data_IF_162809712912
#
_entry.id   IF_162809712912
#
_cell.length_a   1.000
_cell.length_b   1.000
_cell.length_c   1.000
_cell.angle_alpha   90.00
_cell.angle_beta   90.00
_cell.angle_gamma   90.00
#
_symmetry.space_group_name_H-M   'P 1'
#
loop_
_entity.id
_entity.type
_entity.pdbx_description
1 polymer ?
#
# COMPACT_ATOMS: atom_id res chain seq x y z
N UNK A 1 36.65 -5.64 -0.76
CA UNK A 1 36.17 -6.89 -0.07
C UNK A 1 34.86 -6.68 -1.20
N UNK A 2 34.69 -7.89 -2.14
CA UNK A 2 34.04 -7.78 -3.24
C UNK A 2 32.87 -8.72 -2.97
N UNK A 3 31.78 -8.26 -2.76
CA UNK A 3 30.66 -8.63 -2.13
C UNK A 3 29.78 -8.92 -3.05
N UNK A 4 30.10 -9.80 -4.25
CA UNK A 4 29.16 -10.48 -5.47
C UNK A 4 28.67 -11.76 -4.97
N UNK A 5 27.53 -11.80 -4.71
CA UNK A 5 26.87 -12.75 -3.75
C UNK A 5 26.29 -12.99 -4.97
N UNK A 6 27.03 -14.88 -5.82
CA UNK A 6 26.86 -15.13 -7.01
C UNK A 6 25.88 -16.08 -5.95
N UNK A 7 24.75 -16.00 -6.55
CA UNK A 7 23.72 -17.18 -5.97
C UNK A 7 23.45 -17.72 -6.78
N UNK A 8 23.18 -19.36 -7.12
CA UNK A 8 22.96 -20.81 -8.00
C UNK A 8 21.93 -20.10 -8.67
N UNK A 9 21.81 -19.08 -9.67
CA UNK A 9 20.39 -18.71 -10.76
C UNK A 9 20.57 -20.14 -11.36
N UNK A 10 19.26 -20.87 -11.30
CA UNK A 10 18.87 -21.85 -12.25
C UNK A 10 18.64 -21.27 -13.82
N UNK A 11 19.59 -22.22 -14.39
CA UNK A 11 19.68 -21.74 -15.69
C UNK A 11 18.24 -21.37 -16.26
N UNK A 12 18.48 -20.00 -17.00
CA UNK A 12 16.98 -20.10 -17.94
C UNK A 12 15.91 -18.98 -17.27
N UNK A 13 16.44 -18.00 -16.19
CA UNK A 13 15.65 -16.64 -15.81
C UNK A 13 15.37 -15.81 -16.73
N UNK A 14 14.29 -15.17 -16.90
CA UNK A 14 14.39 -14.58 -17.46
C UNK A 14 14.72 -12.89 -17.30
N UNK A 15 15.26 -12.23 -17.31
CA UNK A 15 15.30 -11.13 -16.77
C UNK A 15 15.50 -10.07 -16.92
N UNK A 16 14.55 -10.06 -17.91
CA UNK A 16 13.58 -8.45 -18.46
C UNK A 16 12.71 -8.41 -17.67
N UNK A 17 12.55 -7.15 -16.88
CA UNK A 17 11.61 -6.88 -15.65
C UNK A 17 9.98 -6.78 -16.25
N UNK A 18 8.82 -7.47 -16.18
CA UNK A 18 9.37 -7.63 -14.67
C UNK A 18 9.29 -8.88 -14.42
N UNK A 19 9.61 -9.07 -13.20
CA UNK A 19 9.96 -10.76 -12.76
C UNK A 19 10.10 -10.87 -11.30
N UNK A 20 9.53 -12.14 -10.81
CA UNK A 20 10.00 -12.73 -9.42
C UNK A 20 11.87 -12.92 -9.23
N UNK A 21 12.11 -12.31 -8.00
CA UNK A 21 13.36 -12.50 -7.15
C UNK A 21 12.94 -13.59 -6.37
N UNK A 22 13.30 -14.81 -6.02
CA UNK A 22 13.03 -15.59 -4.55
C UNK A 22 14.24 -15.74 -3.92
N UNK A 23 13.60 -15.40 -2.72
CA UNK A 23 15.31 -15.31 -1.83
C UNK A 23 14.64 -16.39 -0.92
N UNK A 24 13.46 -16.90 -0.28
CA UNK A 24 13.41 -18.11 0.27
C UNK A 24 12.53 -19.07 -0.65
N UNK A 25 12.75 -20.03 -0.36
CA UNK A 25 11.41 -21.51 -1.44
C UNK A 25 10.39 -21.07 -0.57
N UNK A 26 9.75 -21.04 0.65
CA UNK A 26 8.70 -20.45 0.77
C UNK A 26 7.62 -19.07 0.17
N UNK A 27 8.88 -18.76 -0.73
CA UNK A 27 7.72 -17.79 -1.43
C UNK A 27 7.23 -18.49 -2.71
N UNK A 28 7.41 -19.87 -3.14
CA UNK A 28 7.01 -20.69 -4.00
C UNK A 28 5.49 -21.01 -3.95
N UNK A 29 5.05 -21.05 -2.95
CA UNK A 29 3.45 -21.10 -2.23
C UNK A 29 3.28 -19.64 -2.51
N UNK A 30 3.59 -18.69 -2.40
CA UNK A 30 3.15 -17.31 -2.98
C UNK A 30 2.79 -17.04 -4.46
N UNK A 31 3.61 -17.32 -5.47
CA UNK A 31 3.70 -17.77 -6.90
C UNK A 31 2.84 -18.21 -7.44
N UNK A 32 2.28 -19.44 -6.55
CA UNK A 32 1.78 -20.62 -7.77
C UNK A 32 2.29 -21.08 -9.18
N UNK A 33 1.54 -22.21 -9.66
CA UNK A 33 1.46 -22.50 -10.99
C UNK A 33 1.59 -21.46 -12.13
N UNK A 34 0.81 -20.73 -12.05
CA UNK A 34 0.38 -19.80 -13.36
C UNK A 34 0.51 -18.45 -13.44
N UNK A 35 2.04 -18.23 -12.64
CA UNK A 35 2.50 -16.98 -13.16
C UNK A 35 2.61 -16.25 -13.98
N UNK A 36 1.87 -15.26 -14.57
CA UNK A 36 2.51 -13.90 -15.65
C UNK A 36 2.26 -12.39 -15.03
N UNK A 37 3.26 -11.88 -15.84
CA UNK A 37 3.48 -10.78 -15.43
C UNK A 37 3.10 -9.34 -16.18
N UNK A 38 2.01 -8.92 -16.48
CA UNK A 38 1.50 -7.93 -17.03
C UNK A 38 0.85 -7.01 -16.66
N UNK A 39 1.83 -5.92 -17.96
CA UNK A 39 1.45 -4.25 -17.59
C UNK A 39 -0.04 -4.08 -18.26
N UNK A 40 -1.03 -3.76 -17.27
CA UNK A 40 -2.45 -3.37 -18.04
C UNK A 40 -2.92 -2.31 -18.34
N UNK A 41 -2.22 -1.39 -17.80
CA UNK A 41 -2.76 0.50 -18.09
C UNK A 41 -1.10 0.82 -18.11
N UNK A 42 -0.92 1.94 -18.85
CA UNK A 42 0.22 2.49 -19.27
C UNK A 42 0.32 3.71 -19.83
N UNK A 43 0.45 4.99 -18.69
CA UNK A 43 -0.12 6.67 -19.14
C UNK A 43 1.21 7.33 -19.35
N UNK A 44 2.46 7.39 -20.22
CA UNK A 44 3.67 7.64 -20.12
C UNK A 44 3.68 9.16 -19.21
N UNK A 45 2.84 10.26 -19.52
CA UNK A 45 2.65 10.99 -19.61
C UNK A 45 2.71 11.51 -17.87
N UNK A 46 1.51 11.09 -17.16
CA UNK A 46 1.07 11.54 -16.15
C UNK A 46 1.20 10.03 -15.01
N UNK A 47 1.86 10.41 -13.98
CA UNK A 47 2.14 9.28 -12.96
C UNK A 47 0.41 9.62 -12.23
N UNK A 48 -0.28 8.69 -12.34
CA UNK A 48 -1.64 8.24 -11.74
C UNK A 48 -1.51 7.17 -10.76
N UNK A 49 -0.52 6.57 -10.72
CA UNK A 49 -0.39 5.29 -10.11
C UNK A 49 0.38 5.33 -8.89
N UNK A 50 0.09 6.23 -7.73
CA UNK A 50 1.20 6.53 -6.73
C UNK A 50 0.50 6.45 -5.29
N UNK A 51 -0.71 6.56 -4.95
CA UNK A 51 -1.78 6.69 -3.83
C UNK A 51 -2.63 5.37 -3.78
N UNK A 52 -2.95 4.85 -2.64
CA UNK A 52 -3.44 3.61 -2.18
C UNK A 52 -4.97 2.98 -2.84
N UNK A 53 -5.36 1.79 -3.36
CA UNK A 53 -7.17 2.08 -3.20
C UNK A 53 -7.75 1.43 -1.65
N UNK A 54 -8.33 1.94 -1.70
CA UNK A 54 -9.59 1.31 -0.85
C UNK A 54 -10.28 -0.10 -1.31
N UNK A 55 -9.54 -1.25 -0.60
CA UNK A 55 -9.97 -2.10 -1.58
C UNK A 55 -11.69 -2.37 -1.20
N UNK A 56 -12.61 -2.23 -2.24
CA UNK A 56 -14.11 -2.03 -1.99
C UNK A 56 -14.93 -3.65 -1.65
N UNK A 57 -15.83 -3.78 -1.39
CA UNK A 57 -16.71 -4.47 -0.85
C UNK A 57 -17.50 -5.66 -2.59
N UNK A 58 -17.38 -7.09 -1.70
CA UNK A 58 -17.14 -7.86 -2.92
C UNK A 58 -17.08 -7.53 -4.17
N UNK A 59 -16.36 -8.17 -5.05
CA UNK A 59 -16.05 -8.10 -6.44
C UNK A 59 -16.73 -8.52 -7.39
N UNK A 60 -17.94 -7.38 -7.66
CA UNK A 60 -19.07 -8.02 -8.14
C UNK A 60 -19.43 -6.91 -9.83
N UNK A 61 -17.74 -6.11 -9.70
CA UNK A 61 -17.57 -5.37 -11.24
C UNK A 61 -16.10 -4.82 -10.98
N UNK A 62 -15.39 -4.58 -11.81
CA UNK A 62 -14.11 -4.40 -12.44
C UNK A 62 -13.49 -3.26 -11.44
N UNK A 63 -14.60 -2.76 -10.36
CA UNK A 63 -13.80 -1.23 -9.48
C UNK A 63 -13.24 -1.38 -9.02
N UNK A 64 -11.81 -0.44 -8.89
CA UNK A 64 -10.77 -0.26 -7.68
C UNK A 64 -10.84 1.50 -7.62
N UNK A 65 -11.17 1.23 -6.11
CA UNK A 65 -11.87 2.80 -5.09
C UNK A 65 -10.47 3.30 -4.98
N UNK A 66 -9.36 4.22 -5.59
CA UNK A 66 -7.99 4.90 -5.56
C UNK A 66 -7.85 6.14 -4.60
N UNK A 67 -7.75 6.10 -2.96
CA UNK A 67 -7.45 7.67 -2.55
C UNK A 67 -6.73 8.46 -3.28
N UNK A 68 -7.53 9.73 -3.90
CA UNK A 68 -6.65 10.53 -4.50
C UNK A 68 -5.90 11.41 -3.26
N UNK A 69 -4.13 11.28 -2.88
CA UNK A 69 -3.97 12.21 -2.01
C UNK A 69 -3.54 12.97 -3.42
N UNK A 70 -3.74 13.69 -4.15
CA UNK A 70 -2.81 15.55 -4.74
C UNK A 70 -3.28 15.14 -6.21
N UNK A 71 -4.14 14.95 -6.93
CA UNK A 71 -4.33 15.20 -8.60
C UNK A 71 -5.56 16.56 -8.34
N UNK A 72 -5.81 17.07 -9.56
CA UNK A 72 -6.32 18.60 -10.00
C UNK A 72 -7.82 17.96 -9.07
N UNK A 73 -8.41 17.14 -9.11
CA UNK A 73 -9.70 17.24 -8.70
C UNK A 73 -9.50 16.88 -6.38
N UNK A 74 -9.27 18.37 -6.39
CA UNK A 74 -9.44 19.04 -4.93
C UNK A 74 -9.56 18.11 -3.91
N UNK A 75 -7.53 17.65 -3.65
CA UNK A 75 -7.23 16.93 -2.33
C UNK A 75 -8.20 16.78 -0.96
N UNK A 76 -9.20 16.34 -0.79
CA UNK A 76 -10.07 16.20 0.09
C UNK A 76 -10.52 14.64 0.39
N UNK A 77 -10.90 14.20 1.45
CA UNK A 77 -11.05 12.89 1.62
C UNK A 77 -12.48 12.60 1.06
N UNK A 78 -12.76 11.80 0.21
CA UNK A 78 -13.43 11.53 -0.41
C UNK A 78 -14.21 10.09 -0.29
N UNK A 79 -14.84 9.41 0.81
CA UNK A 79 -15.78 8.50 0.71
C UNK A 79 -16.23 8.46 -0.99
N UNK A 80 -16.30 8.27 -1.78
CA UNK A 80 -16.68 7.88 -2.69
C UNK A 80 -17.78 6.93 -2.84
N UNK A 81 -19.13 7.12 -2.46
CA UNK A 81 -20.34 6.26 -2.57
C UNK A 81 -20.30 5.96 -4.10
N UNK A 82 -19.69 4.91 -4.29
CA UNK A 82 -19.63 4.54 -6.04
C UNK A 82 -21.18 4.40 -6.95
N UNK A 83 -21.63 5.19 -7.44
CA UNK A 83 -22.16 5.69 -8.53
C UNK A 83 -21.33 5.07 -9.99
N UNK A 84 -21.27 4.14 -10.34
CA UNK A 84 -20.31 3.93 -11.72
C UNK A 84 -20.55 4.64 -13.16
N UNK A 85 -21.48 5.71 -12.66
CA UNK A 85 -22.23 6.16 -13.50
C UNK A 85 -22.58 7.99 -13.34
N UNK A 86 -22.12 8.16 -14.24
CA UNK A 86 -22.58 9.64 -13.91
C UNK A 86 -24.36 10.24 -13.57
N UNK A 87 -24.18 11.38 -12.24
CA UNK A 87 -23.07 12.09 -11.67
C UNK A 87 -22.37 11.22 -10.61
N UNK A 88 -21.08 11.41 -10.88
CA UNK A 88 -20.20 10.79 -9.79
C UNK A 88 -20.74 11.64 -8.35
N UNK A 89 -21.20 11.01 -7.34
CA UNK A 89 -21.70 11.27 -6.47
C UNK A 89 -20.39 11.38 -5.62
N UNK A 90 -20.06 12.48 -4.65
CA UNK A 90 -19.20 12.81 -3.81
C UNK A 90 -19.68 13.00 -1.89
N UNK A 91 -19.12 12.19 -0.91
CA UNK A 91 -19.89 13.04 0.27
C UNK A 91 -18.31 12.69 1.42
N UNK A 92 -18.04 14.26 1.98
CA UNK A 92 -17.13 14.75 2.60
C UNK A 92 -17.82 13.70 3.85
N UNK A 93 -17.06 12.44 4.42
CA UNK A 93 -17.20 12.31 5.20
C UNK A 93 -16.63 12.73 6.70
N UNK A 94 -15.38 13.20 6.60
CA UNK A 94 -14.02 14.06 7.25
C UNK A 94 -13.31 14.76 6.66
N UNK A 95 -13.51 15.95 7.32
CA UNK A 95 -12.42 17.42 6.45
C UNK A 95 -11.35 17.60 7.50
N UNK A 96 -11.72 17.32 8.98
CA UNK A 96 -10.66 18.06 9.92
C UNK A 96 -10.60 17.16 10.91
N UNK A 97 -9.89 17.63 11.78
CA UNK A 97 -9.49 17.08 13.51
C UNK A 97 -9.97 18.31 14.54
N UNK A 98 -10.83 18.28 15.50
CA UNK A 98 -11.32 18.96 15.98
C UNK A 98 -11.49 20.06 15.26
N UNK A 99 -11.80 20.60 13.96
CA UNK A 99 -11.52 21.53 13.72
C UNK A 99 -10.55 22.51 12.70
N UNK A 100 -9.27 21.18 12.99
CA UNK A 100 -8.58 21.70 12.60
C UNK A 100 -7.86 20.83 11.12
N UNK A 101 -7.90 21.54 10.20
CA UNK A 101 -7.96 21.10 8.13
C UNK A 101 -6.82 19.60 9.08
N UNK A 102 -6.67 18.34 8.07
CA UNK A 102 -5.71 17.26 7.96
C UNK A 102 -4.98 17.82 6.79
N UNK A 103 -3.98 17.52 6.83
CA UNK A 103 -2.92 17.96 6.05
C UNK A 103 -2.31 17.73 4.61
N UNK A 104 -2.66 16.11 4.09
CA UNK A 104 -2.69 15.67 3.41
C UNK A 104 -2.71 13.98 3.62
N UNK A 105 -3.81 13.04 3.33
CA UNK A 105 -3.48 11.87 3.16
C UNK A 105 -2.74 10.99 2.66
N UNK A 106 -2.29 10.01 2.42
CA UNK A 106 -1.29 9.22 1.93
C UNK A 106 -1.75 7.76 2.24
N UNK A 107 -2.31 6.98 2.93
CA UNK A 107 -2.62 5.57 2.89
C UNK A 107 -4.17 5.21 4.03
N UNK A 108 -4.96 4.65 3.65
CA UNK A 108 -5.90 4.37 4.31
C UNK A 108 -6.74 2.90 4.49
N UNK A 109 -6.28 2.25 5.43
CA UNK A 109 -7.14 0.75 5.42
C UNK A 109 -8.11 1.04 6.32
N UNK A 110 -9.02 -0.50 5.84
CA UNK A 110 -10.23 -0.70 7.01
C UNK A 110 -9.54 -1.86 7.99
N UNK A 111 -10.32 -1.67 8.80
CA UNK A 111 -9.94 -2.87 9.78
C UNK A 111 -10.57 -3.89 9.37
N UNK A 112 -10.00 -5.04 9.66
CA UNK A 112 -11.26 -6.23 9.34
C UNK A 112 -11.64 -6.93 10.29
N UNK A 113 -12.09 -6.43 11.76
CA UNK A 113 -12.98 -6.92 12.41
C UNK A 113 -13.78 -5.60 12.82
N UNK A 114 -13.64 -4.44 12.56
CA UNK A 114 -13.93 -3.44 13.56
C UNK A 114 -14.65 -2.65 12.34
N UNK A 115 -14.45 -2.61 10.82
CA UNK A 115 -15.05 -1.92 9.94
C UNK A 115 -14.24 -0.68 10.05
N UNK A 116 -13.47 -0.18 11.33
CA UNK A 116 -13.16 1.83 11.14
C UNK A 116 -11.91 1.86 10.01
N UNK A 117 -11.68 2.69 9.79
CA UNK A 117 -10.99 3.35 8.38
C UNK A 117 -9.95 4.32 9.61
N UNK A 118 -8.77 3.07 8.95
CA UNK A 118 -7.30 3.89 9.60
C UNK A 118 -6.69 4.86 8.65
N UNK A 119 -6.12 5.61 9.11
CA UNK A 119 -5.48 6.52 7.41
C UNK A 119 -4.38 7.26 7.97
N UNK A 120 -3.22 7.62 7.48
CA UNK A 120 -2.14 8.57 7.58
C UNK A 120 -2.39 9.74 7.22
N UNK A 121 -1.80 10.77 8.12
CA UNK A 121 -2.03 12.15 7.29
C UNK A 121 -0.61 12.58 7.80
N UNK A 122 -0.34 12.83 6.48
CA UNK A 122 1.28 13.23 5.94
C UNK A 122 1.34 14.43 5.69
N UNK A 123 2.99 15.00 4.99
CA UNK A 123 3.06 16.23 4.53
C UNK A 123 3.03 16.44 3.33
N UNK A 124 2.77 15.81 2.56
CA UNK A 124 3.19 15.77 0.84
C UNK A 124 2.58 16.54 0.41
N UNK A 125 1.20 16.56 0.52
CA UNK A 125 0.28 18.11 -0.34
C UNK A 125 1.33 19.52 -0.05
N UNK A 126 2.06 19.49 0.85
CA UNK A 126 2.40 20.83 1.17
C UNK A 126 4.24 20.58 0.67
N UNK A 127 4.42 19.74 0.84
CA UNK A 127 5.63 19.05 0.16
C UNK A 127 5.78 19.50 -1.63
N UNK A 128 4.86 18.90 -1.72
CA UNK A 128 4.88 19.11 -3.60
C UNK A 128 3.92 20.35 -3.92
N UNK A 129 3.73 21.01 -2.87
CA UNK A 129 3.11 22.90 -3.12
C UNK A 129 1.29 22.86 -3.91
N UNK A 130 0.73 21.55 -3.31
CA UNK A 130 -0.77 21.74 -3.45
C UNK A 130 -1.81 21.65 -2.55
N UNK A 131 -0.69 21.98 -1.20
CA UNK A 131 -1.68 22.51 -0.26
C UNK A 131 -1.07 23.39 0.92
N UNK A 132 -1.65 24.22 1.80
CA UNK A 132 -0.89 25.04 2.64
C UNK A 132 0.00 24.30 3.65
N UNK A 133 0.28 24.89 3.92
CA UNK A 133 1.50 24.35 5.59
C UNK A 133 0.74 23.76 6.90
N UNK A 134 1.30 22.27 7.30
CA UNK A 134 0.65 21.61 8.50
C UNK A 134 0.16 22.33 9.09
N UNK A 135 -1.15 22.12 9.87
CA UNK A 135 -1.52 22.96 10.79
C UNK A 135 -1.59 21.71 12.40
N UNK A 136 -1.80 20.34 12.16
CA UNK A 136 -1.37 19.64 13.08
C UNK A 136 0.10 18.69 12.61
N UNK A 137 0.45 17.70 13.29
CA UNK A 137 1.51 16.44 12.84
C UNK A 137 1.23 15.57 12.12
N UNK A 138 2.45 15.43 11.56
CA UNK A 138 1.41 13.77 11.00
C UNK A 138 1.24 12.87 11.94
N UNK A 139 0.30 11.90 11.66
CA UNK A 139 -0.31 11.21 12.66
C UNK A 139 -0.94 10.03 12.01
N UNK A 140 -1.13 8.68 12.48
CA UNK A 140 -2.29 7.66 11.93
C UNK A 140 -3.61 8.53 12.36
N UNK A 141 -4.47 8.17 12.41
CA UNK A 141 -5.98 8.05 12.66
C UNK A 141 -6.64 6.82 12.31
N UNK A 142 -7.86 6.89 13.85
CA UNK A 142 -9.31 5.87 13.28
C UNK A 142 -10.65 6.68 13.17
N UNK A 143 -10.87 6.71 12.07
CA UNK A 143 -12.20 6.93 11.91
C UNK A 143 -13.45 5.66 12.14
N UNK A 144 -14.09 6.19 12.55
CA UNK A 144 -15.63 4.96 13.03
C UNK A 144 -16.40 5.79 12.06
N UNK A 145 -16.99 4.77 10.91
CA UNK A 145 -17.90 5.36 10.23
C UNK A 145 -19.18 5.17 10.36
N UNK A 146 -19.81 4.54 11.74
CA UNK A 146 -21.02 4.53 12.73
C UNK A 146 -20.99 5.78 13.39
N UNK A 147 -20.03 5.85 13.92
CA UNK A 147 -20.47 7.04 15.33
C UNK A 147 -19.95 8.44 14.53
N UNK A 148 -19.31 8.41 13.88
CA UNK A 148 -17.85 9.78 13.25
C UNK A 148 -17.01 9.69 14.36
N UNK A 149 -16.70 9.07 15.08
CA UNK A 149 -15.61 9.56 16.02
C UNK A 149 -14.04 9.51 15.10
N UNK A 150 -13.15 10.81 15.48
CA UNK A 150 -12.08 10.81 15.04
C UNK A 150 -11.05 10.54 15.84
N UNK A 151 -10.10 9.76 16.12
CA UNK A 151 -8.91 9.51 17.17
C UNK A 151 -7.89 9.40 16.63
N UNK A 152 -6.64 10.06 17.10
CA UNK A 152 -5.29 9.66 16.63
C UNK A 152 -5.29 8.17 17.81
N UNK A 153 -4.16 7.53 17.04
CA UNK A 153 -4.04 5.82 17.18
C UNK A 153 -2.03 6.02 17.04
N UNK A 154 -1.65 6.87 16.39
CA UNK A 154 -0.07 6.69 16.42
C UNK A 154 0.46 7.84 15.74
N UNK A 155 2.16 8.50 16.16
CA UNK A 155 2.59 9.32 15.27
C UNK A 155 3.70 8.51 15.16
N UNK A 156 4.31 9.62 14.22
CA UNK A 156 5.77 9.75 13.28
C UNK A 156 6.00 9.01 12.54
N UNK A 157 5.07 8.10 11.77
CA UNK A 157 4.43 7.19 10.25
C UNK A 157 4.50 8.35 9.61
N UNK A 158 4.96 7.87 8.57
CA UNK A 158 4.26 8.99 7.29
C UNK A 158 4.22 8.52 5.99
N UNK A 159 3.62 7.07 5.70
CA UNK A 159 4.18 6.22 4.62
C UNK A 159 2.83 5.34 4.69
N UNK A 160 2.69 3.91 4.36
CA UNK A 160 1.85 2.98 3.98
C UNK A 160 1.60 2.76 5.47
N UNK A 161 0.46 2.10 5.42
CA UNK A 161 -0.06 1.19 6.75
C UNK A 161 -1.03 -0.14 6.36
N UNK A 162 -0.84 -1.04 7.18
CA UNK A 162 -1.52 -2.66 6.87
C UNK A 162 -2.19 -2.97 7.61
N UNK A 163 -3.28 -4.24 7.64
CA UNK A 163 -3.25 -4.99 9.05
C UNK A 163 -3.48 -6.32 9.00
N UNK A 164 -2.73 -7.08 9.87
CA UNK A 164 -2.66 -8.68 10.03
C UNK A 164 -4.23 -8.82 9.73
N UNK A 165 -3.99 -10.17 9.31
CA UNK A 165 -5.72 -11.08 8.91
C UNK A 165 -6.59 -10.70 10.34
N UNK A 166 -5.64 -10.99 11.68
CA UNK A 166 -6.36 -11.07 13.06
C UNK A 166 -6.98 -9.92 13.97
N UNK A 167 -6.81 -8.72 12.65
CA UNK A 167 -6.50 -7.33 13.49
C UNK A 167 -5.98 -7.03 14.33
N UNK A 168 -4.81 -7.97 15.14
CA UNK A 168 -4.04 -7.98 15.64
C UNK A 168 -3.25 -6.78 15.22
N UNK A 169 -3.37 -5.75 15.62
CA UNK A 169 -2.68 -4.30 14.76
C UNK A 169 -1.27 -4.70 14.60
N UNK A 170 -0.95 -4.79 13.77
CA UNK A 170 0.80 -4.46 12.82
C UNK A 170 0.68 -3.48 11.68
N UNK A 171 0.62 -2.13 11.91
CA UNK A 171 0.44 -1.15 11.01
C UNK A 171 2.50 -1.14 11.21
N UNK A 172 2.49 -1.63 9.37
CA UNK A 172 4.05 -1.18 9.25
C UNK A 172 4.09 0.44 8.82
N UNK A 173 5.06 1.13 9.44
CA UNK A 173 5.51 2.48 8.43
C UNK A 173 6.89 2.70 8.76
N UNK A 174 7.18 3.96 8.04
CA UNK A 174 8.29 4.46 7.76
C UNK A 174 8.59 5.58 8.79
N UNK A 175 9.67 5.69 9.63
CA UNK A 175 10.15 6.68 10.23
C UNK A 175 11.46 7.50 9.76
N UNK A 176 11.37 8.79 9.20
CA UNK A 176 12.08 9.49 8.00
C UNK A 176 13.63 9.63 8.56
N UNK A 177 13.56 9.98 10.21
CA UNK A 177 15.12 10.00 10.59
C UNK A 177 16.08 8.35 10.62
N UNK A 178 15.26 7.59 10.28
CA UNK A 178 15.76 5.92 10.54
C UNK A 178 15.78 5.46 8.63
N UNK A 179 17.20 4.62 8.64
CA UNK A 179 17.25 4.10 7.26
C UNK A 179 16.46 3.20 7.04
N UNK A 180 15.66 2.63 6.02
CA UNK A 180 14.88 2.30 5.52
C UNK A 180 13.98 1.15 5.88
N UNK A 181 13.39 1.45 6.78
CA UNK A 181 12.99 0.31 8.16
C UNK A 181 11.35 0.53 8.35
N UNK A 182 10.88 -0.89 8.31
CA UNK A 182 9.21 -0.50 8.57
C UNK A 182 9.09 -1.53 10.20
N UNK A 183 8.10 -0.50 10.90
CA UNK A 183 8.16 -0.62 12.56
C UNK A 183 6.76 -1.50 12.63
N UNK A 184 6.37 -2.36 13.47
CA UNK A 184 5.08 -2.98 14.15
C UNK A 184 4.44 -1.34 14.99
N UNK A 185 3.35 -1.27 14.71
CA UNK A 185 2.49 -0.20 15.82
C UNK A 185 2.62 -0.87 17.20
N UNK A 186 2.31 -1.88 17.75
CA UNK A 186 2.26 -2.58 18.48
C UNK A 186 3.71 -2.46 18.97
N UNK A 187 4.09 -1.69 20.40
CA UNK A 187 5.65 -1.69 21.11
C UNK A 187 6.15 -1.08 20.04
N UNK A 188 6.03 -0.39 18.84
CA UNK A 188 7.45 0.17 18.14
C UNK A 188 8.70 -0.58 17.81
N UNK A 189 8.10 -1.87 17.44
CA UNK A 189 9.28 -2.94 17.41
C UNK A 189 9.68 -3.11 16.21
N UNK A 190 11.25 -2.78 15.27
CA UNK A 190 11.65 -2.98 13.65
C UNK A 190 10.81 -4.31 13.23
N UNK A 191 10.09 -4.57 12.26
CA UNK A 191 9.70 -5.37 11.89
C UNK A 191 11.31 -5.97 10.62
N UNK A 192 11.47 -5.26 9.72
CA UNK A 192 12.45 -5.27 8.38
C UNK A 192 13.12 -3.77 8.01
N UNK A 193 13.78 -4.56 7.62
CA UNK A 193 14.81 -3.40 6.33
C UNK A 193 14.40 -3.61 5.16
N UNK A 194 13.97 -2.73 4.19
CA UNK A 194 14.13 -2.83 2.62
C UNK A 194 15.07 -2.63 1.69
N UNK A 195 15.67 -3.49 0.93
CA UNK A 195 16.75 -3.77 0.03
C UNK A 195 16.67 -2.15 -0.76
N UNK A 196 15.47 -1.86 -1.10
CA UNK A 196 15.78 -0.26 -2.30
C UNK A 196 14.83 0.58 -1.78
N UNK A 197 15.42 1.84 -1.85
CA UNK A 197 14.74 3.13 -1.40
C UNK A 197 13.97 3.54 -0.09
N UNK A 198 12.69 3.53 -0.12
CA UNK A 198 11.93 4.03 0.89
C UNK A 198 10.52 3.19 0.74
N UNK A 199 10.13 2.40 1.69
CA UNK A 199 9.17 1.83 1.77
C UNK A 199 7.55 2.78 1.40
N UNK A 200 6.75 2.42 0.41
CA UNK A 200 5.57 3.25 0.01
C UNK A 200 4.42 2.58 0.69
N UNK A 201 3.28 1.93 -0.14
CA UNK A 201 1.95 1.55 0.03
C UNK A 201 2.37 -0.54 0.69
N UNK A 202 1.46 -0.54 1.12
CA UNK A 202 1.59 -2.00 1.66
C UNK A 202 0.58 -2.76 1.74
N UNK A 203 0.34 -4.18 1.40
CA UNK A 203 -0.47 -4.97 1.55
C UNK A 203 -0.27 -6.38 2.32
N UNK A 204 -1.54 -7.38 2.70
CA UNK A 204 -1.36 -8.18 3.34
C UNK A 204 -2.02 -9.08 3.20
N UNK A 205 -1.41 -10.72 2.36
CA UNK A 205 -2.28 -11.67 2.41
C UNK A 205 -2.88 -12.11 3.76
N UNK A 206 -3.75 -13.37 3.12
CA UNK A 206 -4.27 -13.85 4.14
C UNK A 206 -3.01 -15.22 5.41
N UNK A 207 -2.28 -15.07 4.57
CA UNK A 207 -0.95 -15.99 5.47
C UNK A 207 -0.06 -14.88 6.09
N UNK A 208 -0.63 -13.95 5.85
CA UNK A 208 -0.03 -12.42 6.60
C UNK A 208 1.71 -12.71 6.29
N UNK A 209 1.96 -12.49 5.10
CA UNK A 209 2.61 -12.26 4.28
C UNK A 209 2.60 -10.64 4.00
N UNK A 210 3.44 -9.83 4.41
CA UNK A 210 3.60 -8.12 3.83
C UNK A 210 3.93 -7.72 2.43
N UNK A 211 3.42 -7.44 1.70
CA UNK A 211 3.92 -7.02 0.37
C UNK A 211 4.18 -5.15 0.49
N UNK A 212 5.34 -4.65 -0.19
CA UNK A 212 5.59 -3.35 0.23
C UNK A 212 6.33 -2.77 -1.16
N UNK A 213 5.65 -1.40 -1.21
CA UNK A 213 6.02 -0.74 -2.39
C UNK A 213 7.58 -0.64 -2.16
N UNK A 214 8.72 -0.59 -2.91
CA UNK A 214 10.07 -0.40 -3.18
C UNK A 214 10.85 0.25 -4.08
N UNK A 215 11.79 1.23 -4.01
CA UNK A 215 11.88 1.89 -5.05
C UNK A 215 12.79 0.87 -6.58
N UNK A 216 12.59 -0.74 -6.39
CA UNK A 216 12.58 -1.09 -7.82
C UNK A 216 12.05 -2.20 -8.19
N UNK A 217 10.37 -2.34 -7.07
CA UNK A 217 9.66 -3.07 -7.12
C UNK A 217 8.95 -3.21 -5.90
N UNK A 218 8.29 -4.50 -5.83
CA UNK A 218 7.55 -4.86 -4.66
C UNK A 218 8.14 -5.87 -3.70
N UNK A 219 8.87 -5.67 -2.23
CA UNK A 219 9.18 -6.83 -1.67
C UNK A 219 8.01 -7.47 -0.96
N UNK A 220 8.43 -8.60 -0.75
CA UNK A 220 7.59 -9.51 0.40
C UNK A 220 8.09 -10.64 1.60
N UNK A 221 7.45 -9.82 2.40
CA UNK A 221 8.26 -10.73 3.79
C UNK A 221 7.12 -11.33 4.72
N UNK A 222 7.71 -12.49 5.19
CA UNK A 222 6.85 -13.48 5.79
C UNK A 222 6.41 -12.37 7.29
N UNK A 223 5.26 -13.26 8.33
CA UNK A 223 5.18 -12.34 9.28
C UNK A 223 5.92 -12.22 10.24
N UNK A 224 7.28 -12.90 10.48
CA UNK A 224 8.29 -12.88 11.30
C UNK A 224 9.68 -11.74 10.52
N UNK A 225 9.00 -10.60 9.89
CA UNK A 225 9.81 -9.96 8.97
C UNK A 225 10.92 -10.40 8.20
N UNK A 226 10.73 -11.71 7.59
CA UNK A 226 12.08 -12.48 6.92
C UNK A 226 11.46 -11.91 5.24
N UNK A 227 12.12 -11.68 4.07
CA UNK A 227 12.40 -11.04 3.21
C UNK A 227 12.66 -12.52 1.95
N UNK A 228 11.28 -13.12 2.09
CA UNK A 228 10.80 -14.25 0.96
C UNK A 228 11.12 -13.88 -0.73
N UNK A 229 10.74 -12.62 -0.92
CA UNK A 229 10.72 -12.61 -2.78
C UNK A 229 10.85 -10.76 -2.71
N UNK A 230 10.91 -11.07 -4.17
CA UNK A 230 10.64 -9.41 -4.57
C UNK A 230 9.84 -9.84 -5.91
N UNK A 231 8.69 -8.44 -6.25
CA UNK A 231 8.63 -8.37 -7.64
C UNK A 231 9.32 -7.49 -7.96
N UNK A 232 10.37 -7.65 -9.17
CA UNK A 232 11.36 -6.73 -9.83
C UNK A 232 10.65 -6.03 -10.75
N UNK A 233 10.26 -4.66 -10.81
CA UNK A 233 10.11 -4.15 -12.04
C UNK A 233 11.04 -2.97 -12.90
N UNK A 234 12.16 -2.82 -12.28
CA UNK A 234 13.38 -1.97 -12.71
C UNK A 234 13.42 -0.57 -12.30
N UNK A 235 12.09 -0.23 -11.95
CA UNK A 235 11.51 1.12 -11.45
C UNK A 235 10.58 0.90 -10.01
N UNK A 236 10.51 1.86 -9.36
CA UNK A 236 9.74 2.40 -7.89
C UNK A 236 8.73 1.67 -8.29
N UNK A 237 8.03 1.39 -7.25
CA UNK A 237 6.47 0.73 -6.90
C UNK A 237 5.90 1.27 -5.76
N UNK A 238 4.79 2.41 -5.55
CA UNK A 238 4.05 3.32 -4.73
C UNK A 238 3.31 2.49 -4.09
N UNK A 239 2.32 1.48 -4.93
CA UNK A 239 1.60 1.13 -4.33
C UNK A 239 0.64 -0.19 -4.68
N UNK A 240 -0.05 -1.15 -3.78
CA UNK A 240 -0.44 -2.49 -3.97
C UNK A 240 -2.17 -2.74 -3.63
N UNK A 241 -2.92 -3.13 -4.23
CA UNK A 241 -4.18 -4.20 -3.87
C UNK A 241 -4.39 -5.15 -4.23
N UNK A 242 -4.61 -6.41 -3.36
CA UNK A 242 -5.17 -7.32 -3.63
C UNK A 242 -6.88 -7.57 -4.48
N UNK A 243 -6.77 -7.71 -5.84
CA UNK A 243 -7.81 -7.48 -6.72
C UNK A 243 -8.63 -8.80 -7.09
N UNK A 244 -8.57 -9.58 -6.11
CA UNK A 244 -9.67 -10.97 -5.80
C UNK A 244 -8.75 -12.05 -6.01
N UNK A 245 -9.08 -13.00 -6.11
CA UNK A 245 -8.65 -14.69 -6.28
C UNK A 245 -7.30 -14.26 -7.47
N UNK A 246 -5.61 -14.93 -6.91
CA UNK A 246 -5.24 -14.74 -7.58
C UNK A 246 -4.70 -13.43 -8.23
N UNK A 247 -4.68 -12.23 -7.87
CA UNK A 247 -4.99 -11.26 -8.41
C UNK A 247 -4.05 -10.09 -7.58
N UNK A 248 -2.82 -9.61 -7.68
CA UNK A 248 -2.34 -8.56 -7.20
C UNK A 248 -2.39 -7.26 -8.16
N UNK A 249 -2.55 -6.11 -8.16
CA UNK A 249 -2.20 -4.94 -8.56
C UNK A 249 -1.27 -3.93 -8.17
N UNK A 250 0.04 -3.67 -9.19
CA UNK A 250 0.87 -2.89 -8.51
C UNK A 250 0.97 -1.70 -9.51
N UNK A 251 0.90 -0.43 -8.39
CA UNK A 251 1.10 0.68 -8.57
C UNK A 251 1.98 1.53 -9.13
N UNK A 252 2.57 1.76 -10.18
CA UNK A 252 4.10 2.05 -10.31
C UNK A 252 3.93 3.29 -11.31
N UNK A 253 3.70 4.52 -10.82
CA UNK A 253 3.90 5.59 -10.84
C UNK A 253 3.31 5.56 -12.23
N UNK A 254 3.23 5.71 -13.52
CA UNK A 254 2.59 6.17 -15.21
C UNK A 254 2.27 4.31 -15.15
N UNK A 255 2.53 3.24 -14.64
CA UNK A 255 2.08 1.68 -14.99
C UNK A 255 1.17 1.29 -13.64
N UNK A 256 0.30 0.52 -14.40
CA UNK A 256 -0.24 -0.79 -13.63
C UNK A 256 0.12 -1.93 -13.86
N UNK A 257 1.00 -2.85 -13.01
CA UNK A 257 1.10 -4.09 -13.05
C UNK A 257 -0.05 -5.20 -12.61
N UNK A 258 -0.65 -6.35 -12.96
CA UNK A 258 -1.04 -7.24 -12.60
C UNK A 258 -0.51 -8.84 -12.69
N UNK A 259 0.50 -9.09 -11.83
CA UNK A 259 0.82 -10.33 -11.40
C UNK A 259 0.35 -11.19 -10.93
N UNK A 260 -0.01 -12.38 -11.75
CA UNK A 260 -1.18 -13.04 -11.25
C UNK A 260 -0.17 -14.18 -10.02
N UNK A 261 -0.62 -14.35 -8.95
CA UNK A 261 0.10 -15.01 -7.97
C UNK A 261 -0.91 -16.08 -7.56
N UNK A 262 -0.56 -16.90 -6.63
CA UNK A 262 -1.85 -18.10 -5.58
C UNK A 262 -1.81 -17.00 -4.39
N UNK A 263 -1.17 -16.43 -3.97
CA UNK A 263 -1.61 -15.13 -2.57
C UNK A 263 -2.83 -14.53 -2.72
N UNK A 264 -3.78 -15.02 -1.84
CA UNK A 264 -4.94 -14.18 -1.51
C UNK A 264 -4.81 -13.19 -0.71
N UNK A 265 -5.68 -12.09 -1.38
CA UNK A 265 -5.84 -11.02 -0.06
C UNK A 265 -6.06 -11.35 0.79
N UNK A 266 -6.91 -10.08 1.86
CA UNK A 266 -7.65 -10.15 3.18
C UNK A 266 -9.04 -9.85 2.48
N UNK A 267 -9.78 -10.41 2.59
CA UNK A 267 -11.74 -9.83 1.76
C UNK A 267 -12.06 -8.99 3.36
N UNK A 268 -11.92 -7.96 2.76
CA UNK A 268 -12.93 -7.14 3.09
C UNK A 268 -14.07 -6.70 3.38
N UNK A 269 -15.17 -7.86 3.64
CA UNK A 269 -16.93 -7.99 3.92
C UNK A 269 -16.90 -6.87 4.82
N UNK A 270 -17.34 -5.75 4.73
CA UNK A 270 -18.21 -4.54 5.37
C UNK A 270 -19.33 -4.27 3.90
#
# INVERSE_FOLDING_TARGET
>A
MDLSYSSPLRPNVNLTPPYFHIFDDRSTDILGPNRSDRVIVEIDTFPFAHEEPLGSRPPTSDDVQINNGGTLLRGDLLLLESTPQPPFNDTIISNSFYGRQFNSFNDAKVHPQSGAIFFTDTTYGFENGFRPAPLIPSQVYRFDVDTGEVRVVADGLLQGIAFSPDGSTELYGVYPTLPATMYTFINRRVFAFIDSGVPGGSALDTQGNLYVGCGDGTEIFNPNGTLLGKVFLGFGSANMVFAGANRLLILADTKIFLPEIAAEGVNLNF
#
